data_IF_989353991380
#
_entry.id   IF_989353991380
#
_cell.length_a   1.000
_cell.length_b   1.000
_cell.length_c   1.000
_cell.angle_alpha   90.00
_cell.angle_beta   90.00
_cell.angle_gamma   90.00
#
_symmetry.space_group_name_H-M   'P 1'
#
loop_
_entity.id
_entity.type
_entity.pdbx_description
1 polymer ?
#
# COMPACT_ATOMS: atom_id res chain seq x y z
N UNK A 1 31.18 -20.56 22.70
CA UNK A 1 30.38 -19.60 22.42
C UNK A 1 30.84 -18.60 21.54
N UNK A 2 30.51 -18.82 20.02
CA UNK A 2 31.04 -18.24 19.51
C UNK A 2 30.10 -16.88 19.37
N UNK A 3 30.28 -15.65 19.02
CA UNK A 3 29.08 -14.84 19.12
C UNK A 3 28.31 -14.55 17.86
N UNK A 4 27.00 -14.44 18.43
CA UNK A 4 26.13 -14.91 16.89
C UNK A 4 25.83 -13.84 16.40
N UNK A 5 26.04 -14.12 14.96
CA UNK A 5 25.83 -13.22 13.73
C UNK A 5 25.07 -12.06 13.72
N UNK A 6 25.96 -10.77 14.11
CA UNK A 6 25.44 -9.76 13.93
C UNK A 6 25.49 -8.85 12.38
N UNK A 7 26.70 -9.53 12.25
CA UNK A 7 26.27 -9.26 10.67
C UNK A 7 25.53 -9.41 9.84
N UNK A 8 25.64 -10.56 10.04
CA UNK A 8 23.75 -10.84 9.04
C UNK A 8 22.78 -10.12 8.96
N UNK A 9 22.31 -10.13 10.16
CA UNK A 9 21.23 -9.59 10.94
C UNK A 9 21.15 -8.09 9.94
N UNK A 10 22.13 -7.50 10.06
CA UNK A 10 22.68 -5.88 10.03
C UNK A 10 22.33 -5.54 8.60
N UNK A 11 22.81 -6.35 7.59
CA UNK A 11 22.95 -6.49 6.21
C UNK A 11 21.33 -7.04 5.69
N UNK A 12 20.35 -7.61 6.46
CA UNK A 12 18.87 -7.84 6.07
C UNK A 12 18.48 -6.76 5.94
N UNK A 13 18.38 -5.73 7.35
CA UNK A 13 17.76 -4.76 6.97
C UNK A 13 18.15 -3.19 6.41
N UNK A 14 19.38 -3.57 6.25
CA UNK A 14 20.02 -2.67 4.82
C UNK A 14 19.57 -3.10 3.87
N UNK A 15 19.13 -4.30 3.20
CA UNK A 15 18.38 -4.63 2.37
C UNK A 15 17.38 -4.15 1.89
N UNK A 16 15.94 -4.43 3.04
CA UNK A 16 14.80 -3.91 3.10
C UNK A 16 14.63 -2.65 2.71
N UNK A 17 15.75 -1.60 3.64
CA UNK A 17 15.51 -0.34 3.37
C UNK A 17 15.82 0.07 2.32
N UNK A 18 16.99 -0.30 1.30
CA UNK A 18 17.74 -0.35 -0.11
C UNK A 18 16.20 -0.46 -1.16
N UNK A 19 15.50 -1.73 -0.75
CA UNK A 19 14.29 -2.20 -1.88
C UNK A 19 13.24 -0.79 -1.36
N UNK A 20 12.57 -0.95 -0.32
CA UNK A 20 11.77 0.75 0.13
C UNK A 20 12.58 1.42 -0.55
N UNK A 21 13.34 2.04 -0.97
CA UNK A 21 14.19 3.31 -1.19
C UNK A 21 13.66 3.40 -2.59
N UNK A 22 14.20 1.99 -3.35
CA UNK A 22 13.86 1.82 -4.54
C UNK A 22 12.51 2.07 -5.04
N UNK A 23 11.48 1.19 -4.34
CA UNK A 23 10.58 1.38 -4.84
C UNK A 23 9.70 2.95 -4.82
N UNK A 24 10.20 3.48 -3.37
CA UNK A 24 9.38 5.24 -3.30
C UNK A 24 10.79 6.09 -3.85
N UNK A 25 11.22 5.94 -4.81
CA UNK A 25 12.59 6.79 -5.74
C UNK A 25 11.84 7.64 -6.70
N UNK A 26 12.07 8.84 -6.35
CA UNK A 26 11.49 9.90 -6.80
C UNK A 26 12.68 11.10 -6.75
N UNK A 27 12.58 12.19 -8.00
CA UNK A 27 13.56 12.99 -7.81
C UNK A 27 12.79 14.46 -8.40
N UNK A 28 12.43 14.95 -7.43
CA UNK A 28 11.84 16.27 -6.83
C UNK A 28 12.01 17.31 -7.86
N UNK A 29 11.22 17.92 -8.98
CA UNK A 29 11.84 19.14 -9.78
C UNK A 29 12.35 20.48 -8.91
N UNK A 30 13.72 21.22 -9.31
CA UNK A 30 13.75 22.27 -8.38
C UNK A 30 13.05 23.39 -8.40
N UNK A 31 12.17 23.40 -8.85
CA UNK A 31 10.62 24.42 -9.06
C UNK A 31 10.32 24.16 -7.70
N UNK A 32 9.52 22.90 -7.65
CA UNK A 32 8.53 22.62 -6.69
C UNK A 32 9.24 22.53 -5.16
N UNK A 33 10.74 22.52 -5.30
CA UNK A 33 11.48 22.63 -3.86
C UNK A 33 11.44 24.20 -3.68
N UNK A 34 11.68 24.99 -4.68
CA UNK A 34 11.88 26.28 -4.51
C UNK A 34 10.57 27.43 -4.37
N UNK A 35 9.26 26.81 -4.96
CA UNK A 35 8.21 26.88 -4.30
C UNK A 35 7.64 26.56 -3.05
N UNK A 36 8.05 25.57 -2.55
CA UNK A 36 7.81 25.46 -1.09
C UNK A 36 8.64 25.99 -0.15
N UNK A 37 10.34 26.57 -0.53
CA UNK A 37 11.13 27.36 0.28
C UNK A 37 9.95 29.01 0.15
N UNK A 38 9.48 29.18 -1.05
CA UNK A 38 8.99 30.32 -0.46
C UNK A 38 8.29 31.03 0.56
N UNK A 39 7.55 29.64 1.14
CA UNK A 39 6.86 29.81 2.31
C UNK A 39 7.71 29.23 3.83
N UNK A 40 8.34 28.43 3.48
CA UNK A 40 9.62 28.14 4.49
C UNK A 40 9.46 29.44 5.62
N UNK A 41 9.27 28.98 6.70
CA UNK A 41 10.06 29.76 7.97
C UNK A 41 10.65 29.23 8.75
N UNK A 42 11.85 30.51 8.52
CA UNK A 42 13.19 30.12 8.94
C UNK A 42 13.58 30.31 10.61
N UNK A 43 12.37 30.73 11.03
CA UNK A 43 12.08 30.85 12.69
C UNK A 43 12.04 29.53 13.16
N UNK A 44 11.38 28.83 12.77
CA UNK A 44 10.37 28.00 13.71
C UNK A 44 10.25 26.07 12.57
N UNK A 45 10.64 26.52 11.06
CA UNK A 45 10.66 25.51 10.32
C UNK A 45 9.05 25.27 9.62
N UNK A 46 8.09 25.76 10.13
CA UNK A 46 6.70 25.71 9.71
C UNK A 46 6.79 26.32 8.10
N UNK A 47 5.41 26.10 7.63
CA UNK A 47 5.23 27.06 6.35
C UNK A 47 4.03 28.05 6.40
N UNK A 48 4.29 28.98 6.17
CA UNK A 48 3.23 29.83 6.40
C UNK A 48 2.05 29.90 5.49
N UNK A 49 1.67 29.22 4.71
CA UNK A 49 0.75 28.90 4.09
C UNK A 49 0.08 27.52 4.27
N UNK A 50 0.30 26.84 5.63
CA UNK A 50 -0.15 25.87 5.93
C UNK A 50 -0.92 25.84 7.04
N UNK A 51 -2.65 25.53 7.17
CA UNK A 51 -3.56 25.80 8.55
C UNK A 51 -3.06 24.63 9.38
N UNK A 52 -2.46 24.84 10.10
CA UNK A 52 -1.85 23.41 10.86
C UNK A 52 -2.90 23.66 12.53
N UNK A 53 -3.97 24.39 12.65
CA UNK A 53 -4.91 23.91 13.46
C UNK A 53 -6.53 23.85 12.31
N UNK A 54 -6.40 23.08 10.90
CA UNK A 54 -6.99 22.84 10.34
C UNK A 54 -7.84 21.46 10.74
N UNK A 55 -9.74 21.61 10.96
CA UNK A 55 -10.04 20.07 11.30
C UNK A 55 -10.83 19.71 10.30
N UNK A 56 -10.16 19.78 8.82
CA UNK A 56 -10.84 19.14 8.02
C UNK A 56 -10.12 17.57 7.72
N UNK A 57 -11.24 16.90 7.87
CA UNK A 57 -11.12 15.42 7.41
C UNK A 57 -10.76 14.98 6.31
N UNK A 58 -10.89 15.26 4.84
CA UNK A 58 -10.52 15.14 3.81
C UNK A 58 -9.57 16.27 3.18
N UNK A 59 -8.33 16.25 2.37
CA UNK A 59 -7.18 16.82 2.54
C UNK A 59 -6.70 17.61 3.15
N UNK A 60 -6.75 17.10 4.54
CA UNK A 60 -6.11 17.97 5.48
C UNK A 60 -4.77 18.44 5.23
N UNK A 61 -4.71 19.97 5.08
CA UNK A 61 -3.56 20.60 5.03
C UNK A 61 -2.19 20.60 6.16
N UNK A 62 -2.64 20.39 7.37
CA UNK A 62 -1.51 19.90 7.74
C UNK A 62 -0.05 19.41 7.07
N UNK A 63 -0.78 18.27 6.38
CA UNK A 63 -0.15 17.37 5.44
C UNK A 63 0.96 17.69 4.55
N UNK A 64 0.48 18.62 3.89
CA UNK A 64 1.01 19.43 3.14
C UNK A 64 2.85 19.62 3.81
N UNK A 65 2.98 19.79 5.23
CA UNK A 65 4.55 19.91 6.04
C UNK A 65 5.47 19.01 5.54
N UNK A 66 4.51 17.43 5.59
CA UNK A 66 5.14 16.40 5.79
C UNK A 66 5.51 16.31 4.47
N UNK A 67 4.76 16.11 3.19
CA UNK A 67 4.87 16.03 1.87
C UNK A 67 5.96 16.86 1.44
N UNK A 68 6.43 18.09 2.01
CA UNK A 68 7.13 18.91 1.56
C UNK A 68 8.59 18.59 2.29
N UNK A 69 8.46 18.23 3.53
CA UNK A 69 9.90 17.63 4.17
C UNK A 69 10.18 16.47 3.44
N UNK A 70 9.38 15.77 3.09
CA UNK A 70 9.37 14.28 2.00
C UNK A 70 10.51 14.45 0.69
N UNK A 71 9.59 15.46 0.39
CA UNK A 71 10.36 15.94 -1.46
C UNK A 71 11.83 16.59 -0.87
N UNK A 72 12.02 17.24 -0.13
CA UNK A 72 12.62 17.87 0.55
C UNK A 72 14.34 17.01 1.01
N UNK A 73 13.74 16.16 1.65
CA UNK A 73 14.44 14.93 1.64
C UNK A 73 15.27 13.63 0.50
N UNK A 74 14.21 13.70 -0.52
CA UNK A 74 14.60 13.38 -2.27
C UNK A 74 15.40 14.30 -2.86
N UNK A 75 15.10 15.51 -2.61
CA UNK A 75 15.82 16.43 -3.29
C UNK A 75 17.54 16.33 -2.55
N UNK A 76 17.57 16.68 -1.24
CA UNK A 76 18.62 16.31 -0.67
C UNK A 76 19.71 15.27 -1.06
N UNK A 77 18.83 13.95 -1.31
CA UNK A 77 19.52 12.37 -1.49
C UNK A 77 19.81 12.31 -2.53
N UNK A 78 18.94 12.86 -3.97
CA UNK A 78 19.23 12.16 -4.69
C UNK A 78 20.39 13.07 -5.85
N UNK A 79 21.29 11.93 -6.13
CA UNK A 79 22.42 12.51 -6.74
C UNK A 79 22.19 12.97 -8.36
N UNK A 80 22.57 13.84 -8.94
CA UNK A 80 21.82 14.25 -10.40
C UNK A 80 20.75 15.35 -9.70
N UNK A 81 20.12 15.57 -8.57
CA UNK A 81 19.40 16.70 -8.11
C UNK A 81 20.15 18.04 -7.61
N UNK A 82 19.73 19.25 -7.99
CA UNK A 82 20.48 20.35 -7.53
C UNK A 82 20.47 20.91 -6.30
N UNK A 83 19.84 20.09 -5.37
CA UNK A 83 20.01 20.15 -3.87
C UNK A 83 20.73 19.02 -3.22
N UNK A 84 21.12 18.30 -4.23
CA UNK A 84 21.67 17.16 -3.47
C UNK A 84 23.03 17.45 -2.77
N UNK A 85 22.79 17.06 -1.87
CA UNK A 85 23.92 17.23 0.10
C UNK A 85 23.65 18.34 0.24
N UNK A 86 22.96 19.49 -0.31
CA UNK A 86 22.55 20.70 -0.27
C UNK A 86 22.38 21.21 1.71
N UNK A 87 23.48 21.51 2.70
CA UNK A 87 23.98 21.20 4.08
C UNK A 87 22.01 22.40 4.30
N UNK A 88 22.00 23.54 3.89
CA UNK A 88 20.84 24.83 4.07
C UNK A 88 19.87 23.93 3.66
N UNK A 89 19.07 22.92 2.62
CA UNK A 89 17.85 22.67 2.81
C UNK A 89 18.09 21.04 4.39
N UNK A 90 19.29 20.26 4.28
CA UNK A 90 19.09 19.45 5.23
C UNK A 90 18.48 20.41 6.74
N UNK A 91 19.58 21.36 7.12
CA UNK A 91 19.17 21.75 8.01
C UNK A 91 17.73 22.29 8.06
N UNK A 92 16.75 22.64 7.14
CA UNK A 92 15.52 22.99 7.19
C UNK A 92 14.58 21.78 7.46
N UNK A 93 15.11 20.47 6.75
CA UNK A 93 14.82 19.37 6.94
C UNK A 93 14.52 18.90 8.54
N UNK A 94 15.38 19.05 9.43
CA UNK A 94 15.42 19.04 10.97
C UNK A 94 14.89 19.71 11.80
N UNK A 95 14.65 21.14 10.89
CA UNK A 95 14.24 22.45 11.74
C UNK A 95 12.24 21.94 11.49
N UNK A 96 12.54 21.12 10.49
CA UNK A 96 10.53 21.25 10.00
C UNK A 96 9.86 20.06 10.84
N UNK A 97 11.22 19.02 10.76
CA UNK A 97 11.06 17.75 11.93
C UNK A 97 10.61 18.56 13.75
N UNK A 98 11.60 18.78 13.86
CA UNK A 98 11.54 19.81 15.22
C UNK A 98 10.00 20.15 15.06
N UNK A 99 9.54 21.10 14.25
CA UNK A 99 8.47 21.68 14.08
C UNK A 99 7.22 21.06 14.26
N UNK A 100 7.08 19.74 13.14
CA UNK A 100 6.01 18.83 13.43
C UNK A 100 5.95 18.50 15.06
N UNK A 101 7.18 17.54 14.90
CA UNK A 101 6.94 16.91 16.88
C UNK A 101 6.39 17.73 17.48
N UNK A 102 6.99 18.99 18.04
CA UNK A 102 6.64 19.97 19.14
C UNK A 102 4.82 20.33 18.80
N UNK A 103 4.28 20.77 17.58
CA UNK A 103 3.14 21.02 17.21
C UNK A 103 1.95 19.90 17.33
N UNK A 104 2.79 18.69 16.85
CA UNK A 104 1.92 17.41 16.93
C UNK A 104 0.65 17.56 16.04
N UNK A 105 0.03 17.93 15.44
CA UNK A 105 -1.11 17.97 14.26
C UNK A 105 -1.69 16.84 14.19
N UNK A 106 -3.14 17.10 14.72
CA UNK A 106 -3.67 15.76 14.98
C UNK A 106 -5.38 16.11 13.76
N UNK A 107 -5.35 15.01 13.04
CA UNK A 107 -6.59 15.28 11.81
C UNK A 107 -7.80 14.04 12.52
N UNK A 108 -9.06 14.01 12.38
CA UNK A 108 -10.04 14.11 12.68
C UNK A 108 -10.50 13.13 12.10
N UNK A 109 -9.68 12.41 11.05
CA UNK A 109 -9.94 11.82 10.20
C UNK A 109 -8.55 10.35 10.46
N UNK A 110 -8.90 9.51 10.98
CA UNK A 110 -7.84 8.53 11.89
C UNK A 110 -6.77 8.18 10.49
N UNK A 111 -6.91 8.09 9.41
CA UNK A 111 -6.39 8.05 7.89
C UNK A 111 -5.39 8.43 7.87
N UNK A 112 -5.01 9.60 8.06
CA UNK A 112 -3.90 10.31 8.22
C UNK A 112 -3.04 10.21 9.66
N UNK A 113 -3.47 10.13 10.64
CA UNK A 113 -2.77 9.87 12.20
C UNK A 113 -2.34 8.33 11.78
N UNK A 114 -2.45 7.18 11.27
CA UNK A 114 -2.51 5.84 11.37
C UNK A 114 -1.58 5.58 10.12
N UNK A 115 -1.99 6.55 9.20
CA UNK A 115 -1.35 5.48 8.19
C UNK A 115 -0.78 6.41 6.97
N UNK A 116 -1.25 7.74 6.51
CA UNK A 116 -0.65 8.68 5.53
C UNK A 116 1.01 9.83 6.33
N UNK A 117 0.30 10.22 7.60
CA UNK A 117 1.91 10.68 8.14
C UNK A 117 2.82 9.32 9.09
N UNK A 118 2.01 8.42 9.50
CA UNK A 118 3.80 7.70 9.48
C UNK A 118 4.20 6.69 8.54
N UNK A 119 3.48 6.35 7.42
CA UNK A 119 4.07 6.20 6.00
C UNK A 119 5.33 6.99 5.36
N UNK A 120 5.10 7.83 6.02
CA UNK A 120 5.77 9.42 4.94
C UNK A 120 7.09 9.48 5.83
N UNK A 121 6.72 9.84 7.16
CA UNK A 121 7.74 9.86 7.91
C UNK A 121 8.90 8.88 8.10
N UNK A 122 8.21 7.56 7.82
CA UNK A 122 9.01 6.16 7.62
C UNK A 122 9.93 6.36 6.59
N UNK A 123 9.49 6.66 5.44
CA UNK A 123 10.03 6.21 4.14
C UNK A 123 10.81 7.94 4.22
N UNK A 124 10.73 8.94 4.39
CA UNK A 124 11.61 9.82 4.66
C UNK A 124 12.57 9.76 5.44
N UNK A 125 12.66 9.10 6.38
CA UNK A 125 14.01 8.94 7.82
C UNK A 125 15.08 7.65 6.93
N UNK A 126 14.33 6.54 6.47
CA UNK A 126 14.50 5.44 5.99
C UNK A 126 15.71 6.58 4.46
N UNK A 127 14.90 7.10 3.32
CA UNK A 127 15.83 8.04 2.69
C UNK A 127 16.61 8.84 2.96
N UNK A 128 16.31 9.56 4.22
CA UNK A 128 17.85 10.23 4.80
C UNK A 128 18.82 9.61 5.28
N UNK A 129 18.79 8.16 5.35
CA UNK A 129 19.92 7.32 5.90
C UNK A 129 20.92 7.18 4.88
N UNK A 130 20.54 8.11 3.64
CA UNK A 130 21.46 7.87 2.47
C UNK A 130 22.28 9.13 2.40
N UNK A 131 21.66 9.83 3.24
CA UNK A 131 22.73 11.72 3.32
C UNK A 131 23.92 11.64 3.83
N UNK A 132 24.79 12.36 3.42
CA UNK A 132 25.72 12.92 4.19
C UNK A 132 25.72 13.37 5.66
N UNK A 133 25.03 14.10 5.97
CA UNK A 133 24.66 14.36 7.43
C UNK A 133 23.27 13.47 7.51
N UNK A 134 23.02 13.03 9.04
CA UNK A 134 22.18 12.17 9.64
C UNK A 134 21.33 13.03 10.51
N UNK A 135 19.93 12.76 10.89
CA UNK A 135 18.81 13.55 11.68
C UNK A 135 19.68 12.83 12.64
N UNK A 136 19.89 14.34 13.90
CA UNK A 136 20.14 13.82 15.13
C UNK A 136 19.41 12.79 15.68
N UNK A 137 20.31 11.68 17.27
CA UNK A 137 19.64 10.73 17.31
C UNK A 137 18.28 11.00 17.65
N UNK A 138 18.58 11.81 18.54
CA UNK A 138 17.53 12.44 19.87
C UNK A 138 15.82 12.90 18.67
N UNK A 139 16.35 13.10 17.78
CA UNK A 139 15.38 13.81 16.44
C UNK A 139 14.11 12.52 16.44
N UNK A 140 14.93 11.68 15.77
CA UNK A 140 14.72 10.78 14.90
C UNK A 140 14.46 9.34 15.99
N UNK A 141 14.14 8.99 17.24
CA UNK A 141 14.18 8.57 18.25
C UNK A 141 12.85 8.67 18.81
N UNK A 142 12.70 10.23 19.33
CA UNK A 142 11.49 10.69 19.64
C UNK A 142 10.08 10.59 18.84
N UNK A 143 10.70 11.03 17.51
CA UNK A 143 9.63 11.02 16.16
C UNK A 143 9.41 9.54 16.24
N UNK A 144 10.24 8.29 15.71
CA UNK A 144 9.70 6.65 15.41
C UNK A 144 8.94 6.46 16.68
N UNK A 145 9.20 6.84 18.34
CA UNK A 145 8.65 6.65 18.74
C UNK A 145 6.99 7.09 19.26
N UNK A 146 6.76 8.37 18.55
CA UNK A 146 5.56 8.52 18.64
C UNK A 146 4.88 8.03 17.52
N UNK A 147 5.25 7.58 16.47
CA UNK A 147 4.70 7.33 15.44
C UNK A 147 4.35 5.61 16.23
N UNK A 148 4.99 5.03 16.40
CA UNK A 148 4.82 3.82 17.61
C UNK A 148 3.18 3.67 18.25
N UNK A 149 3.85 4.60 19.31
CA UNK A 149 2.35 4.99 19.74
C UNK A 149 1.10 5.34 19.50
N UNK A 150 1.07 6.61 18.29
CA UNK A 150 -0.14 7.17 17.94
C UNK A 150 -0.10 6.72 16.33
N UNK A 151 0.15 6.17 15.69
CA UNK A 151 -0.04 5.23 14.31
C UNK A 151 -0.42 4.47 14.36
N UNK A 152 -0.96 4.00 15.52
CA UNK A 152 -1.94 2.81 15.09
C UNK A 152 -1.46 1.66 15.55
N UNK A 153 -2.20 0.02 15.52
CA UNK A 153 -1.60 -1.18 15.61
C UNK A 153 -2.18 -2.30 14.72
N UNK A 154 -1.56 -2.79 13.65
CA UNK A 154 -2.15 -3.49 12.80
C UNK A 154 -2.91 -4.64 13.00
N UNK A 155 -3.23 -5.16 14.09
CA UNK A 155 -3.91 -6.18 14.75
C UNK A 155 -5.27 -5.61 15.34
N UNK A 156 -5.67 -4.37 15.02
CA UNK A 156 -6.73 -3.66 15.07
C UNK A 156 -7.66 -3.35 14.09
N UNK A 157 -6.73 -4.00 12.74
CA UNK A 157 -8.03 -3.54 11.56
C UNK A 157 -7.47 -5.01 10.54
N UNK A 158 -8.53 -4.86 9.95
CA UNK A 158 -9.08 -6.11 8.86
C UNK A 158 -8.22 -5.01 7.62
N UNK A 159 -8.06 -6.35 6.21
CA UNK A 159 -7.96 -5.84 4.90
C UNK A 159 -6.78 -5.07 4.81
N UNK A 160 -6.97 -4.23 3.58
CA UNK A 160 -6.11 -3.34 3.27
C UNK A 160 -5.31 -2.15 4.83
N UNK A 161 -6.60 -1.91 5.22
CA UNK A 161 -6.02 -1.05 6.64
C UNK A 161 -5.04 -1.66 7.53
N UNK A 162 -4.95 -3.04 7.75
CA UNK A 162 -4.03 -3.55 8.32
C UNK A 162 -3.03 -3.67 7.83
N UNK A 163 -2.60 -4.24 6.66
CA UNK A 163 -1.48 -4.25 5.75
C UNK A 163 -0.49 -2.55 5.88
N UNK A 164 -1.51 -1.36 5.50
CA UNK A 164 -1.24 -0.28 5.26
C UNK A 164 -0.36 0.36 6.70
N UNK A 165 -1.16 0.33 7.81
CA UNK A 165 -0.65 -0.05 9.17
C UNK A 165 0.89 -0.89 9.24
N UNK A 166 0.79 -2.22 9.14
CA UNK A 166 1.67 -2.99 9.35
C UNK A 166 3.49 -2.71 8.37
N UNK A 167 2.60 -1.27 6.91
CA UNK A 167 4.03 -0.56 5.97
C UNK A 167 4.75 -0.09 7.49
N UNK A 168 4.37 0.95 7.91
CA UNK A 168 4.87 1.89 8.74
C UNK A 168 5.30 0.80 9.80
N UNK A 169 5.05 0.20 10.73
CA UNK A 169 6.17 -0.40 11.53
C UNK A 169 6.91 -1.44 10.86
N UNK A 170 7.01 -1.94 9.21
CA UNK A 170 8.30 -2.44 8.74
C UNK A 170 9.16 -1.26 8.50
N UNK A 171 8.53 -0.06 8.37
CA UNK A 171 9.78 1.06 8.04
C UNK A 171 10.52 1.52 9.74
N UNK A 172 9.68 1.86 10.35
CA UNK A 172 10.32 1.81 12.12
C UNK A 172 11.05 0.69 12.46
N UNK A 173 10.68 -0.82 12.09
CA UNK A 173 11.29 -1.74 12.36
C UNK A 173 12.90 -1.37 11.79
N UNK A 174 13.12 -1.41 10.25
CA UNK A 174 13.97 -1.49 9.80
C UNK A 174 15.24 -0.26 10.20
N UNK A 175 14.68 0.82 10.63
CA UNK A 175 14.91 2.02 11.17
C UNK A 175 15.86 2.14 12.73
N UNK A 176 15.17 1.21 13.17
CA UNK A 176 15.57 0.90 14.81
C UNK A 176 16.34 -0.81 14.87
N UNK A 177 16.44 -1.30 13.57
CA UNK A 177 16.83 -2.82 13.70
C UNK A 177 15.83 -3.50 15.00
N UNK A 178 14.97 -3.31 15.14
CA UNK A 178 13.68 -4.02 16.19
C UNK A 178 13.09 -5.12 15.22
N UNK A 179 13.69 -6.53 15.40
CA UNK A 179 13.09 -7.48 15.28
C UNK A 179 11.82 -8.37 15.08
N UNK A 180 11.56 -7.99 16.73
CA UNK A 180 10.28 -8.16 17.30
C UNK A 180 9.08 -7.51 16.83
N UNK A 181 9.09 -6.33 16.63
CA UNK A 181 8.17 -5.07 16.03
C UNK A 181 8.13 -5.57 14.59
N UNK A 182 9.33 -5.88 13.60
CA UNK A 182 9.52 -6.55 12.42
C UNK A 182 8.53 -7.86 12.32
N UNK A 183 8.89 -8.55 12.88
CA UNK A 183 7.81 -9.69 12.95
C UNK A 183 6.71 -9.86 13.45
N UNK A 184 6.22 -9.05 14.03
CA UNK A 184 4.41 -8.59 14.21
C UNK A 184 4.18 -7.63 13.29
N UNK A 185 4.49 -6.76 12.54
CA UNK A 185 4.14 -6.72 11.51
C UNK A 185 4.26 -7.64 10.14
N UNK A 186 4.92 -8.16 10.26
CA UNK A 186 5.08 -9.05 8.78
C UNK A 186 3.77 -10.27 9.36
N UNK A 187 3.62 -10.57 10.73
CA UNK A 187 2.48 -11.79 10.93
C UNK A 187 1.27 -11.36 10.52
N UNK A 188 1.23 -9.52 10.76
CA UNK A 188 0.09 -9.22 10.06
C UNK A 188 -0.65 -8.87 8.75
N UNK A 189 0.82 -9.24 8.28
CA UNK A 189 0.62 -9.02 6.65
C UNK A 189 0.07 -10.67 6.40
N UNK A 190 1.62 -11.52 6.68
CA UNK A 190 1.16 -13.00 5.91
C UNK A 190 -0.01 -13.79 6.57
N UNK A 191 -0.41 -13.74 7.63
CA UNK A 191 -0.84 -14.48 8.40
C UNK A 191 -2.47 -14.25 8.05
N UNK A 192 -2.95 -13.22 7.22
CA UNK A 192 -4.63 -13.14 6.93
C UNK A 192 -4.69 -13.94 5.33
N UNK A 193 -3.57 -14.63 5.12
CA UNK A 193 -3.30 -14.65 3.74
C UNK A 193 -3.48 -16.25 4.05
N UNK A 194 -4.99 -16.94 4.22
CA UNK A 194 -5.58 -18.35 4.57
C UNK A 194 -7.07 -17.82 4.10
N UNK A 195 -7.85 -19.40 3.87
CA UNK A 195 -9.05 -19.48 3.62
C UNK A 195 -9.27 -19.66 4.97
N UNK A 196 -10.89 -18.85 4.76
CA UNK A 196 -11.34 -18.16 5.68
C UNK A 196 -12.81 -18.43 5.53
N UNK A 197 -13.83 -18.38 6.44
CA UNK A 197 -15.39 -18.07 6.30
C UNK A 197 -15.66 -16.85 7.02
N UNK A 198 -15.15 -15.90 7.07
CA UNK A 198 -14.78 -14.39 7.41
C UNK A 198 -14.71 -13.71 6.49
N UNK A 199 -14.31 -12.43 6.95
CA UNK A 199 -13.48 -11.72 6.00
C UNK A 199 -12.11 -12.26 5.72
N UNK A 200 -12.04 -12.06 3.82
CA UNK A 200 -10.44 -12.37 3.53
C UNK A 200 -10.95 -13.88 2.23
N UNK A 201 -9.90 -14.27 2.20
CA UNK A 201 -9.64 -15.00 0.93
C UNK A 201 -10.51 -16.58 1.50
N UNK A 202 -11.59 -16.60 0.51
CA UNK A 202 -12.39 -17.50 1.16
C UNK A 202 -12.17 -19.15 0.07
N UNK A 203 -12.63 -19.97 0.55
CA UNK A 203 -12.68 -21.38 0.30
C UNK A 203 -13.14 -21.60 -1.12
N UNK A 204 -13.66 -21.10 -2.00
CA UNK A 204 -14.14 -21.10 -3.01
C UNK A 204 -12.75 -20.54 -4.01
N UNK A 205 -12.78 -19.72 -3.59
CA UNK A 205 -11.09 -19.14 -4.43
C UNK A 205 -11.82 -17.02 -4.48
N UNK A 206 -12.87 -16.64 -3.67
CA UNK A 206 -13.27 -15.59 -3.59
C UNK A 206 -12.81 -14.74 -2.68
N UNK A 207 -13.11 -13.34 -2.77
CA UNK A 207 -12.89 -12.52 -1.41
C UNK A 207 -13.80 -11.52 -0.60
N UNK A 208 -13.81 -11.33 0.00
CA UNK A 208 -14.93 -10.65 1.28
C UNK A 208 -14.06 -9.64 2.34
N UNK A 209 -14.81 -8.92 1.80
CA UNK A 209 -14.52 -7.43 3.21
C UNK A 209 -15.87 -6.55 3.20
N UNK A 210 -15.74 -6.00 4.16
CA UNK A 210 -17.24 -5.81 4.85
C UNK A 210 -17.70 -6.70 5.09
N UNK A 211 -17.72 -7.63 6.05
CA UNK A 211 -18.22 -8.79 6.24
C UNK A 211 -18.61 -9.46 5.13
N UNK A 212 -19.95 -10.10 4.93
CA UNK A 212 -19.77 -11.07 3.31
C UNK A 212 -19.91 -10.08 2.17
N UNK A 213 -19.28 -9.05 1.72
CA UNK A 213 -19.34 -8.59 0.30
C UNK A 213 -18.51 -8.72 -0.18
N UNK A 214 -18.70 -9.35 -1.37
CA UNK A 214 -17.90 -9.61 -2.58
C UNK A 214 -17.09 -8.42 -2.74
N UNK A 215 -15.74 -8.48 -2.64
CA UNK A 215 -14.80 -7.50 -3.48
C UNK A 215 -13.64 -7.74 -3.67
N UNK A 216 -14.04 -9.09 -4.73
CA UNK A 216 -12.38 -9.08 -5.61
C UNK A 216 -11.61 -8.32 -5.98
N UNK A 217 -12.54 -6.74 -6.96
CA UNK A 217 -11.70 -5.41 -6.69
C UNK A 217 -12.23 -4.80 -5.77
N UNK A 218 -11.79 -3.42 -5.94
CA UNK A 218 -11.72 -2.38 -4.45
C UNK A 218 -10.88 -2.64 -3.80
N UNK A 219 -11.56 -3.26 -2.59
CA UNK A 219 -10.71 -3.69 -1.51
C UNK A 219 -9.43 -5.06 -1.52
N UNK A 220 -9.79 -6.03 -2.95
CA UNK A 220 -9.13 -6.58 -3.38
C UNK A 220 -7.83 -6.37 -4.47
N UNK A 221 -7.95 -4.67 -5.15
CA UNK A 221 -6.83 -4.34 -5.22
C UNK A 221 -5.87 -3.74 -4.34
N UNK A 222 -6.48 -3.40 -3.33
CA UNK A 222 -5.36 -3.21 -1.84
C UNK A 222 -4.83 -3.69 -1.38
N UNK A 223 -5.45 -4.85 -1.08
CA UNK A 223 -4.82 -5.77 0.03
C UNK A 223 -3.90 -6.76 -1.08
N UNK A 224 -4.31 -6.88 -2.47
CA UNK A 224 -2.95 -7.60 -3.53
C UNK A 224 -1.41 -6.46 -3.42
N UNK A 225 -2.14 -4.76 -3.38
CA UNK A 225 -0.93 -3.86 -3.54
C UNK A 225 -0.23 -4.04 -2.32
N UNK A 226 -0.95 -4.04 -1.03
CA UNK A 226 0.06 -3.98 -0.03
C UNK A 226 0.95 -5.32 0.16
N UNK A 227 0.20 -6.40 0.13
CA UNK A 227 1.19 -7.82 0.27
C UNK A 227 2.06 -8.15 -0.81
N UNK A 228 1.62 -7.62 -1.90
CA UNK A 228 2.65 -8.04 -2.88
C UNK A 228 3.95 -7.04 -2.67
N UNK A 229 3.79 -5.69 -1.99
CA UNK A 229 4.55 -4.80 -2.26
C UNK A 229 5.50 -5.35 -0.73
N UNK A 230 4.71 -5.58 0.06
CA UNK A 230 5.77 -6.29 1.40
C UNK A 230 6.36 -7.43 1.04
N UNK A 231 5.84 -8.62 0.16
CA UNK A 231 6.45 -9.23 0.09
C UNK A 231 7.75 -9.38 -1.27
N UNK A 232 7.76 -8.40 -1.72
CA UNK A 232 9.34 -7.65 -2.45
C UNK A 232 9.78 -7.23 -1.74
N UNK A 233 10.00 -6.51 -0.71
CA UNK A 233 10.65 -5.77 0.43
C UNK A 233 11.59 -7.16 1.15
N UNK A 234 10.37 -8.36 1.36
CA UNK A 234 11.27 -9.10 2.31
C UNK A 234 11.98 -10.60 1.53
N UNK A 235 11.60 -10.45 0.09
CA UNK A 235 12.11 -11.60 -1.03
C UNK A 235 14.24 -11.59 -0.55
N UNK A 236 14.11 -13.08 -0.66
CA UNK A 236 15.34 -13.25 -0.86
C UNK A 236 16.43 -12.77 1.24
N UNK A 237 15.43 -12.51 2.33
CA UNK A 237 15.98 -12.80 3.06
C UNK A 237 14.98 -13.61 4.20
N UNK A 238 15.39 -13.68 5.16
CA UNK A 238 14.84 -14.84 6.24
C UNK A 238 12.99 -14.35 6.39
N UNK A 239 13.02 -13.23 5.87
CA UNK A 239 11.64 -12.53 6.61
C UNK A 239 10.54 -12.61 5.19
N UNK A 240 10.95 -13.78 4.18
CA UNK A 240 10.15 -13.67 2.95
C UNK A 240 9.01 -13.98 2.88
N UNK A 241 8.34 -13.95 2.47
CA UNK A 241 6.30 -14.64 2.52
C UNK A 241 6.77 -16.21 2.28
N UNK A 242 6.42 -16.81 3.44
CA UNK A 242 5.74 -17.91 3.30
C UNK A 242 5.60 -18.75 2.05
N UNK A 243 5.96 -20.13 1.58
CA UNK A 243 5.68 -20.83 0.38
C UNK A 243 4.18 -20.73 0.45
N UNK A 244 3.47 -21.37 1.42
CA UNK A 244 2.14 -21.81 1.33
C UNK A 244 1.54 -20.22 1.04
N UNK A 245 1.70 -19.60 1.62
CA UNK A 245 0.81 -18.06 1.72
C UNK A 245 0.74 -17.78 0.12
N UNK A 246 2.38 -17.89 -0.41
CA UNK A 246 2.49 -17.33 -2.04
C UNK A 246 1.95 -17.93 -2.75
N UNK A 247 2.01 -19.14 -2.63
CA UNK A 247 0.78 -20.32 -3.51
C UNK A 247 -0.38 -20.23 -3.38
N UNK A 248 -1.27 -19.68 -2.26
CA UNK A 248 -2.70 -19.03 -2.07
C UNK A 248 -2.90 -17.50 -2.31
N UNK A 249 -2.03 -16.91 -2.61
CA UNK A 249 -1.96 -15.68 -2.91
C UNK A 249 -1.95 -15.71 -4.92
N UNK A 250 -1.09 -16.32 -5.12
CA UNK A 250 -0.56 -16.60 -6.67
C UNK A 250 -2.17 -17.17 -7.40
N UNK A 251 -2.87 -18.34 -6.31
CA UNK A 251 -3.84 -19.19 -6.88
C UNK A 251 -5.16 -18.12 -6.83
N UNK A 252 -5.36 -17.36 -6.08
CA UNK A 252 -6.16 -16.46 -6.11
C UNK A 252 -5.84 -15.06 -7.45
N UNK A 253 -4.82 -14.59 -7.64
CA UNK A 253 -4.62 -13.54 -8.33
C UNK A 253 -4.85 -14.04 -9.65
N UNK A 254 -4.02 -15.41 -10.46
CA UNK A 254 -4.17 -15.88 -11.76
C UNK A 254 -5.43 -16.76 -11.76
N UNK A 255 -6.05 -17.13 -10.92
CA UNK A 255 -7.31 -18.05 -11.36
C UNK A 255 -9.04 -17.13 -11.16
N UNK A 256 -8.40 -15.99 -10.16
CA UNK A 256 -9.75 -15.14 -9.67
C UNK A 256 -9.59 -13.85 -9.99
N UNK A 257 -8.96 -13.16 -9.61
CA UNK A 257 -8.52 -11.83 -9.67
C UNK A 257 -8.13 -11.23 -11.38
N UNK A 258 -7.21 -12.01 -11.87
CA UNK A 258 -6.97 -11.39 -13.32
C UNK A 258 -8.11 -11.99 -14.16
N UNK A 259 -8.38 -13.25 -14.01
CA UNK A 259 -9.95 -13.67 -14.51
C UNK A 259 -11.20 -12.98 -14.67
N UNK A 260 -11.44 -11.94 -14.00
CA UNK A 260 -12.07 -11.03 -13.98
C UNK A 260 -12.14 -9.69 -14.63
N UNK A 261 -10.93 -9.69 -15.16
CA UNK A 261 -10.06 -8.65 -15.97
C UNK A 261 -10.22 -9.09 -17.60
N UNK A 262 -11.40 -8.54 -18.81
CA UNK A 262 -10.65 -8.40 -19.99
C UNK A 262 -10.00 -7.24 -20.38
N UNK A 263 -8.98 -7.50 -21.21
CA UNK A 263 -8.56 -6.46 -21.53
C UNK A 263 -7.53 -5.95 -20.52
N UNK A 264 -7.92 -5.16 -19.92
CA UNK A 264 -7.83 -4.03 -18.78
C UNK A 264 -8.90 -3.95 -18.10
N UNK A 265 -10.08 -3.85 -18.58
CA UNK A 265 -11.01 -3.86 -17.47
C UNK A 265 -11.91 -4.95 -16.87
N UNK A 266 -12.09 -4.43 -15.79
CA UNK A 266 -13.29 -5.77 -14.72
C UNK A 266 -14.15 -5.36 -14.86
N UNK A 267 -14.91 -6.94 -14.32
CA UNK A 267 -16.59 -7.07 -14.32
C UNK A 267 -16.94 -6.03 -13.71
N UNK A 268 -18.18 -5.48 -13.48
CA UNK A 268 -19.11 -4.61 -12.57
C UNK A 268 -19.35 -5.37 -10.85
N UNK A 269 -19.23 -6.67 -11.18
CA UNK A 269 -20.44 -7.23 -9.99
C UNK A 269 -19.12 -7.63 -9.06
N UNK A 270 -17.95 -7.46 -9.14
CA UNK A 270 -16.68 -7.48 -8.30
C UNK A 270 -16.83 -6.22 -7.77
N UNK A 271 -16.20 -5.18 -7.73
CA UNK A 271 -16.36 -3.81 -7.31
C UNK A 271 -16.92 -3.14 -6.33
N UNK A 272 -17.97 -3.87 -5.42
CA UNK A 272 -18.51 -2.98 -4.04
C UNK A 272 -19.16 -1.80 -4.37
N UNK A 273 -19.13 -1.43 -3.38
CA UNK A 273 -19.32 0.07 -3.66
C UNK A 273 -18.72 1.22 -4.98
N UNK A 274 -17.50 0.68 -5.02
CA UNK A 274 -16.65 1.06 -6.53
C UNK A 274 -17.50 1.80 -7.69
N UNK A 275 -18.33 0.88 -7.75
CA UNK A 275 -19.19 0.53 -9.03
C UNK A 275 -19.89 2.27 -9.42
N UNK A 276 -19.46 3.42 -8.28
CA UNK A 276 -19.75 4.53 -8.64
C UNK A 276 -18.78 5.16 -8.62
N UNK A 277 -17.65 5.11 -8.70
CA UNK A 277 -16.76 5.80 -9.35
C UNK A 277 -16.07 5.90 -10.67
N UNK A 278 -15.97 6.77 -11.59
CA UNK A 278 -15.50 7.24 -12.38
C UNK A 278 -14.15 6.07 -12.66
N UNK A 279 -14.19 5.72 -13.92
CA UNK A 279 -12.76 4.87 -14.55
C UNK A 279 -12.49 3.28 -13.21
N UNK A 280 -13.14 3.17 -13.15
CA UNK A 280 -12.82 1.89 -11.46
C UNK A 280 -12.73 0.59 -12.39
N UNK A 281 -13.52 0.48 -13.35
CA UNK A 281 -13.27 -0.70 -14.46
C UNK A 281 -11.51 -1.01 -14.95
N UNK A 282 -11.22 0.29 -14.94
CA UNK A 282 -10.11 0.40 -15.73
C UNK A 282 -8.88 -0.54 -14.76
N UNK A 283 -8.33 -1.33 -14.72
CA UNK A 283 -7.15 -2.18 -14.04
C UNK A 283 -5.79 -2.36 -14.41
N UNK A 284 -5.64 -1.42 -15.07
CA UNK A 284 -4.42 -1.22 -15.92
C UNK A 284 -2.75 -1.32 -15.29
N UNK A 285 -3.44 -0.14 -13.94
CA UNK A 285 -2.38 -0.12 -12.68
C UNK A 285 -1.75 -1.51 -12.26
N UNK A 286 -2.73 -2.29 -11.67
CA UNK A 286 -2.57 -3.77 -11.73
C UNK A 286 -1.28 -4.75 -11.82
N UNK A 287 -1.00 -4.05 -13.52
CA UNK A 287 -0.29 -4.81 -13.37
C UNK A 287 1.47 -4.73 -12.69
N UNK A 288 1.32 -3.87 -11.89
CA UNK A 288 2.16 -3.53 -10.93
C UNK A 288 2.35 -4.50 -10.50
N UNK A 289 1.47 -5.21 -9.66
CA UNK A 289 1.36 -6.62 -9.08
C UNK A 289 1.49 -7.99 -9.72
N UNK A 290 0.96 -8.08 -10.97
CA UNK A 290 1.72 -9.11 -11.75
C UNK A 290 3.05 -9.05 -11.84
N UNK A 291 3.75 -7.72 -11.76
CA UNK A 291 5.39 -7.39 -12.34
C UNK A 291 5.68 -8.03 -11.34
N UNK A 292 5.28 -7.92 -9.53
CA UNK A 292 5.88 -8.08 -8.76
C UNK A 292 5.52 -9.93 -8.72
N UNK A 293 4.64 -10.06 -8.67
CA UNK A 293 4.34 -11.54 -8.68
C UNK A 293 5.33 -13.12 -9.65
N UNK A 294 5.57 -11.81 -10.75
CA UNK A 294 6.65 -12.71 -11.58
C UNK A 294 7.97 -12.60 -10.85
N UNK A 295 8.36 -12.22 -10.45
CA UNK A 295 9.52 -11.81 -9.47
C UNK A 295 9.71 -12.72 -8.16
N UNK A 296 8.01 -12.73 -7.40
CA UNK A 296 7.57 -14.00 -5.96
C UNK A 296 7.54 -15.34 -6.89
N UNK A 297 6.79 -15.58 -7.77
CA UNK A 297 6.60 -16.84 -8.18
C UNK A 297 6.98 -16.96 -8.95
N UNK A 298 7.96 -17.28 -9.31
CA UNK A 298 8.89 -17.70 -10.21
C UNK A 298 8.16 -19.22 -11.65
N UNK A 299 7.49 -20.00 -11.01
CA UNK A 299 6.90 -21.15 -11.29
C UNK A 299 5.87 -20.80 -12.27
N UNK A 300 5.40 -19.80 -11.99
CA UNK A 300 4.23 -18.34 -12.81
C UNK A 300 4.40 -17.52 -13.40
N UNK A 301 5.82 -17.49 -13.38
CA UNK A 301 6.21 -15.69 -14.28
C UNK A 301 5.90 -15.42 -15.52
N UNK A 302 5.55 -16.82 -16.18
CA UNK A 302 5.26 -16.81 -17.98
C UNK A 302 3.89 -16.38 -18.02
N UNK A 303 2.86 -16.75 -17.15
CA UNK A 303 1.74 -16.44 -16.92
C UNK A 303 1.23 -15.47 -16.57
N UNK A 304 1.87 -14.85 -15.58
CA UNK A 304 2.15 -13.34 -15.06
C UNK A 304 2.70 -12.42 -16.53
N UNK A 305 3.55 -12.43 -16.64
CA UNK A 305 4.29 -11.93 -18.20
C UNK A 305 2.68 -11.28 -19.44
N UNK A 306 2.46 -12.82 -19.72
CA UNK A 306 0.95 -12.88 -20.26
C UNK A 306 -0.04 -11.81 -19.89
N UNK A 307 -0.39 -11.60 -18.79
CA UNK A 307 -2.10 -10.99 -18.07
C UNK A 307 -0.97 -9.40 -18.05
N UNK A 308 0.80 -8.92 -17.73
CA UNK A 308 0.66 -7.97 -18.31
C UNK A 308 0.92 -7.29 -19.23
N UNK A 309 1.07 -8.05 -20.55
CA UNK A 309 0.86 -7.83 -21.54
C UNK A 309 -0.32 -7.53 -22.21
N UNK A 310 -1.54 -8.07 -21.53
CA UNK A 310 -2.92 -7.40 -21.69
C UNK A 310 -3.24 -6.54 -21.17
N UNK A 311 -2.82 -6.88 -19.71
CA UNK A 311 -3.09 -5.16 -18.88
C UNK A 311 -2.57 -3.83 -19.87
N UNK A 312 -0.95 -3.91 -19.94
CA UNK A 312 -0.70 -2.70 -21.29
C UNK A 312 -0.91 -2.96 -22.54
N UNK A 313 -2.24 -3.16 -23.01
CA UNK A 313 -2.38 -3.41 -24.31
C UNK A 313 -1.32 -3.49 -25.45
N UNK A 314 -0.57 -4.05 -25.04
CA UNK A 314 -0.15 -5.03 -25.76
C UNK A 314 -0.21 -6.49 -26.44
N UNK A 315 -1.27 -7.41 -25.86
CA UNK A 315 -2.23 -8.24 -26.63
C UNK A 315 -3.17 -7.72 -26.80
N UNK A 316 -4.19 -8.97 -27.06
CA UNK A 316 -5.71 -8.83 -27.17
C UNK A 316 -6.33 -8.76 -25.73
N UNK A 317 -7.36 -8.26 -25.44
CA UNK A 317 -8.21 -8.42 -24.62
C UNK A 317 -8.50 -10.01 -24.11
N UNK A 318 -8.43 -10.85 -24.90
CA UNK A 318 -8.46 -12.50 -24.28
C UNK A 318 -7.21 -13.47 -24.03
N UNK A 319 -6.07 -12.60 -24.09
CA UNK A 319 -4.80 -12.63 -23.86
C UNK A 319 -4.81 -13.36 -22.35
N UNK A 320 -3.88 -14.44 -22.45
CA UNK A 320 -3.76 -15.12 -21.04
C UNK A 320 -5.21 -15.44 -20.35
N UNK A 321 -6.57 -15.54 -20.87
CA UNK A 321 -7.66 -15.88 -20.11
C UNK A 321 -7.97 -16.99 -20.88
N UNK A 322 -7.80 -18.04 -19.57
CA UNK A 322 -7.81 -19.27 -19.56
C UNK A 322 -9.90 -19.51 -19.88
N UNK A 323 -10.46 -20.23 -21.27
CA UNK A 323 -11.96 -20.58 -21.04
C UNK A 323 -11.79 -21.59 -19.83
N UNK A 324 -13.06 -20.58 -18.84
CA UNK A 324 -13.88 -21.31 -18.23
C UNK A 324 -14.68 -21.23 -17.77
N UNK A 325 -15.77 -21.90 -16.90
CA UNK A 325 -17.14 -22.15 -16.45
C UNK A 325 -16.52 -22.05 -14.08
N UNK A 326 -16.44 -21.25 -13.81
CA UNK A 326 -16.39 -21.04 -12.40
C UNK A 326 -17.51 -21.02 -11.93
N UNK A 327 -17.98 -21.09 -10.77
CA UNK A 327 -18.84 -20.96 -9.50
C UNK A 327 -18.69 -20.89 -8.62
N UNK A 328 -18.29 -19.69 -7.59
CA UNK A 328 -17.85 -19.50 -6.21
C UNK A 328 -19.10 -19.44 -5.48
N UNK A 329 -19.36 -20.50 -4.60
CA UNK A 329 -19.99 -21.19 -3.84
C UNK A 329 -20.78 -20.40 -2.64
N UNK A 330 -19.56 -19.46 -2.46
CA UNK A 330 -19.67 -18.81 -0.96
C UNK A 330 -19.54 -17.58 -1.26
N UNK A 331 -19.83 -17.27 -2.76
CA UNK A 331 -20.09 -15.74 -2.77
C UNK A 331 -21.18 -15.13 -3.54
N UNK A 332 -22.07 -16.82 -4.28
CA UNK A 332 -23.17 -16.85 -5.13
C UNK A 332 -22.90 -15.60 -6.84
N UNK A 333 -21.54 -16.03 -7.13
CA UNK A 333 -21.05 -15.67 -7.99
C UNK A 333 -20.91 -16.71 -9.02
N UNK A 334 -20.68 -16.62 -10.39
CA UNK A 334 -20.72 -17.14 -11.75
C UNK A 334 -19.99 -16.49 -12.02
N UNK A 335 -18.48 -17.02 -12.78
CA UNK A 335 -17.43 -16.03 -13.86
C UNK A 335 -17.81 -17.40 -14.81
N UNK A 336 -17.60 -16.94 -16.27
CA UNK A 336 -17.90 -17.64 -17.49
C UNK A 336 -17.06 -16.86 -18.16
N UNK A 337 -16.10 -17.27 -18.68
CA UNK A 337 -14.41 -16.79 -19.32
C UNK A 337 -15.14 -17.70 -20.96
N UNK A 338 -14.57 -17.21 -21.86
CA UNK A 338 -14.53 -17.64 -23.56
C UNK A 338 -14.00 -16.74 -24.01
N UNK A 339 -13.13 -17.21 -25.30
CA UNK A 339 -12.34 -17.18 -26.41
C UNK A 339 -12.64 -15.48 -26.54
N UNK A 340 -14.04 -14.92 -27.04
CA UNK A 340 -15.18 -14.07 -27.28
C UNK A 340 -15.59 -13.21 -26.41
N UNK A 341 -15.77 -13.65 -25.72
CA UNK A 341 -16.67 -13.06 -24.12
C UNK A 341 -16.54 -13.32 -23.03
N UNK A 342 -16.43 -12.83 -21.84
CA UNK A 342 -16.67 -13.06 -20.11
C UNK A 342 -17.95 -12.50 -20.00
N UNK A 343 -18.54 -13.10 -19.24
CA UNK A 343 -19.83 -12.98 -18.86
C UNK A 343 -19.99 -13.66 -16.80
N UNK A 344 -20.67 -12.43 -16.39
CA UNK A 344 -20.80 -13.05 -14.96
C UNK A 344 -22.09 -12.83 -14.42
N UNK A 345 -22.81 -13.65 -13.25
CA UNK A 345 -23.39 -13.33 -12.93
C UNK A 345 -23.52 -13.48 -11.40
N UNK A 346 -23.83 -12.24 -10.50
CA UNK A 346 -23.44 -12.09 -9.27
C UNK A 346 -25.42 -12.69 -8.46
N UNK A 347 -25.75 -13.30 -7.88
CA UNK A 347 -26.52 -13.50 -6.79
C UNK A 347 -27.06 -12.82 -5.50
N UNK A 348 -27.90 -12.40 -5.03
CA UNK A 348 -28.17 -12.22 -3.70
C UNK A 348 -28.82 -13.26 -3.38
N UNK A 349 -27.98 -13.63 -1.81
CA UNK A 349 -28.51 -15.03 -0.67
C UNK A 349 -28.26 -14.48 0.98
N UNK A 350 -28.97 -15.23 1.61
CA UNK A 350 -28.78 -15.04 2.77
C UNK A 350 -27.41 -15.23 3.13
N UNK A 351 -26.08 -15.85 1.96
CA UNK A 351 -24.75 -15.86 2.39
C UNK A 351 -24.05 -14.39 2.25
N UNK A 352 -24.78 -13.77 1.00
CA UNK A 352 -24.14 -12.93 0.76
C UNK A 352 -24.74 -11.20 0.74
N UNK A 353 -23.75 -10.05 1.00
CA UNK A 353 -24.53 -8.74 1.03
C UNK A 353 -24.86 -8.55 -0.16
N UNK A 354 -26.61 -7.88 0.12
CA UNK A 354 -26.79 -7.66 -1.59
C UNK A 354 -26.07 -6.16 -2.45
N UNK A 355 -25.38 -4.98 -1.43
CA UNK A 355 -25.38 -4.17 -1.93
C UNK A 355 -24.26 -3.59 -0.35
N UNK A 356 -23.49 -2.80 -1.24
CA UNK A 356 -23.03 -1.30 -0.17
C UNK A 356 -23.18 0.15 -0.29
N UNK A 357 -23.63 0.78 0.33
CA UNK A 357 -23.40 1.69 0.67
C UNK A 357 -22.62 2.48 1.60
N UNK A 358 -21.87 3.35 1.43
CA UNK A 358 -20.53 4.07 2.47
C UNK A 358 -19.80 5.49 1.44
N UNK A 359 -20.00 6.28 2.77
CA UNK A 359 -19.24 7.38 1.82
C UNK A 359 -19.98 8.60 0.90
N UNK A 360 -20.87 8.18 0.84
CA UNK A 360 -21.55 8.93 -0.23
C UNK A 360 -21.83 8.11 -1.59
N UNK A 361 -20.82 6.70 -1.43
CA UNK A 361 -21.22 5.95 -3.04
C UNK A 361 -22.04 5.13 -2.72
N UNK A 362 -22.78 4.78 -3.94
CA UNK A 362 -23.96 3.57 -4.73
C UNK A 362 -24.91 3.58 -3.85
N UNK A 363 -25.57 5.25 -4.04
CA UNK A 363 -26.93 5.64 -3.35
C UNK A 363 -27.80 4.95 -3.87
N UNK A 364 -27.81 4.90 -5.22
CA UNK A 364 -28.95 3.99 -6.30
C UNK A 364 -29.12 3.11 -5.96
N UNK A 365 -28.09 2.23 -6.29
CA UNK A 365 -28.22 0.86 -5.65
C UNK A 365 -28.65 0.19 -4.48
N UNK A 366 -28.23 1.11 -3.27
CA UNK A 366 -28.80 0.88 -1.56
C UNK A 366 -30.60 1.12 -1.77
N UNK A 367 -30.89 1.97 -2.14
CA UNK A 367 -32.20 2.73 -1.91
C UNK A 367 -32.92 1.27 -3.21
N UNK A 368 -32.72 0.89 -4.20
CA UNK A 368 -33.45 0.37 -5.37
C UNK A 368 -33.28 -1.31 -4.64
N UNK A 369 -32.38 -1.90 -4.02
CA UNK A 369 -32.57 -3.01 -3.62
C UNK A 369 -33.34 -3.21 -2.03
N UNK A 370 -33.93 -2.04 -1.71
CA UNK A 370 -34.24 -2.15 -0.35
C UNK A 370 -35.54 -2.49 -0.61
N UNK A 371 -36.28 -1.68 -1.99
CA UNK A 371 -37.79 -1.98 -2.22
C UNK A 371 -37.73 -3.11 -2.42
#
# INVERSE_FOLDING_TARGET
PAPANSSQGDNEYQLLMKKIRQDFAVNPPAKEIEEALKTYNETDGSFTDVDYASIQRTNWPPLLHIDRLYDFAFAYTTPGNSYYGNEALFDKIVKGLEFWYERNPWCHNWWYNQIAEPQRLGIMLIQLRTGKKQIPAELETKTLDRVRKDGGHPAKWTGANRTDIALHWIYRACLTQNEEDLALALDNVYNPIVYTTKEGFQHDNSYFQHGRQLYIGGYGDEILKGITQVAMYTRGTRFAIPEEKLALLSKFMRETYYATIRGRHMLFDVLGRGVSRPKITDKSHTALFARRMAQLDTAHAAEYEAIIARLDGKENAAHALVPKHTHYYRADYTLHVRPHYTFDVRMVSTRTARCEYGNGENPVSYTHLRA
#
